data_IF_597336045510
#
_entry.id   IF_597336045510
#
_cell.length_a   1.000
_cell.length_b   1.000
_cell.length_c   1.000
_cell.angle_alpha   90.00
_cell.angle_beta   90.00
_cell.angle_gamma   90.00
#
_symmetry.space_group_name_H-M   'P 1'
#
loop_
_entity.id
_entity.type
_entity.pdbx_description
1 polymer ?
#
# COMPACT_ATOMS: atom_id res chain seq x y z
N UNK A 1 42.98 3.35 -8.54
CA UNK A 1 42.27 3.72 -8.08
C UNK A 1 41.00 2.79 -8.22
N UNK A 2 40.93 2.27 -7.37
CA UNK A 2 39.30 1.71 -7.29
C UNK A 2 38.40 1.74 -7.66
N UNK A 3 37.34 0.87 -8.44
CA UNK A 3 35.91 1.64 -8.98
C UNK A 3 35.25 1.80 -7.93
N UNK A 4 35.01 3.11 -7.58
CA UNK A 4 34.00 3.68 -6.59
C UNK A 4 32.12 2.87 -6.59
N UNK A 5 32.08 1.86 -5.85
CA UNK A 5 31.41 0.84 -6.19
C UNK A 5 30.32 1.56 -5.99
N UNK A 6 28.84 1.87 -7.18
CA UNK A 6 28.03 2.30 -7.51
C UNK A 6 27.17 2.17 -5.67
N UNK A 7 27.02 2.76 -4.96
CA UNK A 7 26.42 2.52 -3.48
C UNK A 7 24.37 2.88 -4.10
N UNK A 8 24.13 2.90 -5.03
CA UNK A 8 22.87 2.67 -5.21
C UNK A 8 22.25 1.35 -5.11
N UNK A 9 21.66 0.98 -4.06
CA UNK A 9 20.54 0.33 -3.73
C UNK A 9 19.45 0.44 -4.07
N UNK A 10 18.90 -0.73 -4.68
CA UNK A 10 17.32 -0.11 -5.36
C UNK A 10 16.32 -1.56 -4.69
N UNK A 11 15.46 -1.07 -3.61
CA UNK A 11 14.79 -1.94 -2.87
C UNK A 11 13.16 -1.43 -3.53
N UNK A 12 12.32 -2.87 -3.62
CA UNK A 12 10.58 -2.52 -3.42
C UNK A 12 10.66 -3.44 -2.31
N UNK A 13 9.91 -2.26 -1.71
CA UNK A 13 9.30 -2.88 -0.33
C UNK A 13 7.75 -2.95 -0.31
N UNK A 14 7.00 -4.23 -0.02
CA UNK A 14 5.87 -4.25 -0.26
C UNK A 14 5.02 -4.63 0.95
N UNK A 15 4.20 -3.48 2.17
CA UNK A 15 3.44 -3.51 3.17
C UNK A 15 2.28 -4.88 2.54
N UNK A 16 2.27 -5.18 3.63
CA UNK A 16 1.16 -6.52 3.35
C UNK A 16 -0.13 -6.19 3.87
N UNK A 17 -1.47 -6.46 3.19
CA UNK A 17 -2.76 -5.80 3.26
C UNK A 17 -2.87 -5.83 4.87
N UNK A 18 -2.82 -7.20 5.15
CA UNK A 18 -3.18 -7.27 6.90
C UNK A 18 -2.34 -7.09 7.95
N UNK A 19 -0.99 -6.29 7.39
CA UNK A 19 -0.09 -5.46 8.52
C UNK A 19 -1.07 -3.68 8.72
N UNK A 20 -1.30 -3.27 7.48
CA UNK A 20 -1.81 -1.97 7.69
C UNK A 20 -3.59 -1.80 7.67
N UNK A 21 -4.09 -3.27 7.89
CA UNK A 21 -5.64 -3.28 7.99
C UNK A 21 -6.24 -4.37 8.51
N UNK A 22 -7.26 -4.11 8.96
CA UNK A 22 -8.23 -4.86 9.77
C UNK A 22 -8.71 -5.75 8.93
N UNK A 23 -8.24 -7.22 9.20
CA UNK A 23 -8.88 -7.82 7.71
C UNK A 23 -10.65 -7.88 8.30
N UNK A 24 -11.19 -7.85 9.42
CA UNK A 24 -12.54 -8.14 9.91
C UNK A 24 -13.40 -7.35 9.76
N UNK A 25 -12.96 -5.80 9.68
CA UNK A 25 -13.80 -4.60 9.24
C UNK A 25 -13.21 -4.24 7.98
N UNK A 26 -14.56 -3.53 7.29
CA UNK A 26 -14.47 -3.13 6.10
C UNK A 26 -13.52 -1.68 5.95
N UNK A 27 -12.55 -1.24 5.18
CA UNK A 27 -12.17 0.06 5.30
C UNK A 27 -11.59 0.80 6.92
N UNK A 28 -10.88 -0.46 7.38
CA UNK A 28 -10.27 0.02 8.41
C UNK A 28 -8.72 -0.29 8.48
N UNK A 29 -8.04 1.03 8.36
CA UNK A 29 -6.51 0.66 8.24
C UNK A 29 -6.05 1.28 9.99
N UNK A 30 -5.35 0.47 10.26
CA UNK A 30 -3.95 0.78 11.05
C UNK A 30 -3.23 1.82 11.33
N UNK A 31 -3.51 2.67 11.99
CA UNK A 31 -3.13 4.44 11.51
C UNK A 31 -1.70 4.43 12.38
N UNK A 32 -1.98 3.73 14.01
CA UNK A 32 -0.51 3.06 14.89
C UNK A 32 0.34 2.76 13.98
N UNK A 33 0.30 1.37 13.30
CA UNK A 33 1.26 0.81 12.16
C UNK A 33 1.82 1.60 11.33
N UNK A 34 0.84 2.01 10.58
CA UNK A 34 1.23 2.92 9.59
C UNK A 34 2.25 4.37 9.47
N UNK A 35 2.00 5.24 11.50
CA UNK A 35 2.66 5.91 11.60
C UNK A 35 4.09 5.06 11.49
N UNK A 36 4.07 4.26 12.86
CA UNK A 36 5.52 3.28 12.71
C UNK A 36 6.23 2.96 11.90
N UNK A 37 5.43 2.64 10.88
CA UNK A 37 5.85 1.97 9.40
C UNK A 37 6.58 3.34 8.53
N UNK A 38 6.39 4.20 8.89
CA UNK A 38 6.39 5.33 8.14
C UNK A 38 8.21 5.90 8.65
N UNK A 39 8.01 6.23 10.06
CA UNK A 39 9.14 6.18 10.79
C UNK A 39 10.31 5.70 10.85
N UNK A 40 10.02 4.29 10.36
CA UNK A 40 11.02 2.80 10.56
C UNK A 40 11.58 3.38 8.89
N UNK A 41 10.55 3.67 7.95
CA UNK A 41 11.22 4.07 6.32
C UNK A 41 12.03 5.33 6.57
N UNK A 42 11.73 6.18 7.34
CA UNK A 42 12.48 7.62 6.98
C UNK A 42 13.44 7.49 7.51
N UNK A 43 13.94 6.56 8.57
CA UNK A 43 15.47 6.05 9.32
C UNK A 43 15.93 5.56 8.37
N UNK A 44 15.42 4.55 7.84
CA UNK A 44 15.93 3.80 7.15
C UNK A 44 16.52 4.61 5.51
N UNK A 45 16.12 5.21 4.83
CA UNK A 45 16.64 6.14 3.97
C UNK A 45 17.57 7.30 4.25
N UNK A 46 17.29 7.97 5.70
CA UNK A 46 18.13 8.88 5.79
C UNK A 46 19.79 7.98 6.46
N UNK A 47 19.71 6.61 6.89
CA UNK A 47 20.96 6.45 7.30
C UNK A 47 21.63 5.26 6.14
N UNK A 48 20.80 5.69 5.18
CA UNK A 48 21.84 4.88 3.89
C UNK A 48 21.19 6.02 2.46
N UNK A 49 21.84 7.00 1.86
CA UNK A 49 21.42 7.81 1.32
C UNK A 49 21.34 7.10 -0.06
N UNK A 50 22.45 6.12 -0.34
CA UNK A 50 22.68 5.11 -1.95
C UNK A 50 21.19 4.35 -1.56
N UNK A 51 20.41 4.45 -0.74
CA UNK A 51 18.65 3.09 -0.90
C UNK A 51 17.58 4.22 -1.62
N UNK A 52 17.46 3.21 -2.84
CA UNK A 52 16.21 3.87 -3.32
C UNK A 52 15.39 3.32 -3.02
N UNK A 53 13.85 3.41 -2.66
CA UNK A 53 12.88 2.47 -2.41
C UNK A 53 11.60 2.29 -2.97
N UNK A 54 10.90 1.74 -3.73
CA UNK A 54 9.85 1.49 -4.18
C UNK A 54 8.94 1.20 -3.36
N UNK A 55 7.88 1.52 -3.14
CA UNK A 55 7.24 1.32 -1.73
C UNK A 55 5.74 0.95 -2.54
N UNK A 56 5.33 -0.28 -2.06
CA UNK A 56 3.83 -0.78 -2.56
C UNK A 56 3.06 -1.31 -1.27
N UNK A 57 1.67 -1.65 -1.56
CA UNK A 57 1.13 -2.13 -0.31
C UNK A 57 0.12 -2.94 -0.61
N UNK A 58 -0.67 -3.87 -0.09
CA UNK A 58 -1.88 -4.52 -0.66
C UNK A 58 -3.18 -3.92 0.11
N UNK A 59 -4.38 -4.28 -0.75
CA UNK A 59 -5.46 -3.21 -0.57
C UNK A 59 -6.31 -3.58 0.79
N UNK A 60 -6.02 -4.50 1.03
CA UNK A 60 -6.41 -5.03 3.14
C UNK A 60 -7.71 -4.74 2.80
N UNK A 61 -8.60 -4.50 3.89
CA UNK A 61 -10.28 -4.25 3.75
C UNK A 61 -10.51 -3.47 2.92
N UNK A 62 -9.78 -2.67 2.21
CA UNK A 62 -10.67 -1.70 1.41
C UNK A 62 -10.85 -2.33 0.14
N UNK A 63 -10.01 -3.43 -0.47
CA UNK A 63 -10.07 -4.17 -1.80
C UNK A 63 -10.79 -5.19 -1.71
N UNK A 64 -10.62 -6.06 -0.37
CA UNK A 64 -11.05 -7.37 -0.31
C UNK A 64 -12.64 -7.05 -0.09
N UNK A 65 -12.95 -6.43 0.65
CA UNK A 65 -14.63 -6.76 1.18
C UNK A 65 -15.22 -6.28 -0.37
N UNK A 66 -15.08 -5.16 -1.09
CA UNK A 66 -15.77 -4.70 -2.06
C UNK A 66 -15.96 -5.03 -3.51
N UNK A 67 -14.69 -6.26 -3.43
CA UNK A 67 -14.81 -7.53 -4.17
C UNK A 67 -15.30 -8.21 -4.07
N UNK A 68 -15.29 -8.80 -2.76
CA UNK A 68 -16.18 -10.03 -2.41
C UNK A 68 -17.78 -9.65 -2.71
N UNK A 69 -18.05 -8.16 -2.38
CA UNK A 69 -19.64 -7.58 -2.45
C UNK A 69 -20.04 -7.84 -4.07
N UNK A 70 -19.33 -7.61 -4.95
CA UNK A 70 -19.63 -7.59 -5.85
C UNK A 70 -19.10 -8.41 -6.80
N UNK A 71 -18.35 -9.54 -6.40
CA UNK A 71 -17.96 -10.75 -7.14
C UNK A 71 -16.58 -10.69 -8.27
N UNK A 72 -15.68 -9.27 -8.33
CA UNK A 72 -15.14 -8.73 -9.00
C UNK A 72 -13.83 -9.54 -9.36
N UNK A 73 -13.48 -10.93 -8.19
CA UNK A 73 -12.51 -11.73 -8.86
C UNK A 73 -13.10 -12.78 -9.68
N UNK A 74 -14.36 -13.32 -9.96
CA UNK A 74 -14.64 -14.08 -10.64
C UNK A 74 -14.93 -13.49 -12.74
N UNK A 75 -14.31 -12.07 -12.51
CA UNK A 75 -14.73 -11.31 -13.75
C UNK A 75 -15.33 -10.50 -13.80
N UNK A 76 -15.36 -9.36 -14.89
CA UNK A 76 -16.78 -8.27 -14.88
C UNK A 76 -16.80 -8.38 -16.84
N UNK A 77 -18.68 -8.59 -16.76
CA UNK A 77 -18.95 -8.25 -18.11
C UNK A 77 -20.10 -7.77 -18.61
N UNK A 78 -20.97 -7.36 -17.38
CA UNK A 78 -22.00 -6.42 -17.27
C UNK A 78 -21.72 -4.80 -16.82
N UNK A 79 -22.62 -3.95 -17.11
CA UNK A 79 -22.30 -2.22 -16.73
C UNK A 79 -22.34 -2.15 -15.16
N UNK A 80 -22.99 -3.13 -14.43
CA UNK A 80 -22.94 -3.44 -12.79
C UNK A 80 -21.96 -3.64 -12.20
N UNK A 81 -21.27 -4.66 -13.15
CA UNK A 81 -19.93 -5.41 -12.41
C UNK A 81 -19.01 -4.28 -12.73
N UNK A 82 -18.85 -3.83 -13.76
CA UNK A 82 -17.74 -2.69 -14.03
C UNK A 82 -18.01 -1.32 -12.91
N UNK A 83 -18.97 -1.02 -12.39
CA UNK A 83 -19.56 -0.16 -11.64
C UNK A 83 -18.90 -0.75 -10.07
N UNK A 84 -18.87 -2.10 -10.08
CA UNK A 84 -18.13 -2.57 -8.56
C UNK A 84 -16.87 -3.01 -8.96
N UNK A 85 -16.58 -2.88 -9.83
CA UNK A 85 -14.73 -2.84 -10.27
C UNK A 85 -14.61 -1.58 -10.24
N UNK A 86 -14.94 -0.32 -10.47
CA UNK A 86 -14.66 1.00 -10.06
C UNK A 86 -14.81 1.22 -8.28
N UNK A 87 -15.71 0.53 -7.59
CA UNK A 87 -15.66 0.97 -6.63
C UNK A 87 -14.53 0.21 -5.39
N UNK A 88 -14.49 -1.22 -6.49
CA UNK A 88 -12.65 -1.98 -6.00
C UNK A 88 -11.53 -0.81 -5.63
N UNK A 89 -11.22 -0.33 -6.88
CA UNK A 89 -10.53 0.53 -7.30
C UNK A 89 -10.54 1.72 -6.74
N UNK A 90 -11.49 3.00 -6.38
CA UNK A 90 -11.84 3.67 -5.53
C UNK A 90 -11.48 3.65 -4.57
N UNK A 91 -11.74 1.97 -3.30
CA UNK A 91 -11.76 1.86 -2.20
C UNK A 91 -10.08 1.53 -1.78
N UNK A 92 -9.64 0.41 -2.79
CA UNK A 92 -7.98 0.75 -2.88
C UNK A 92 -7.28 2.47 -2.84
N UNK A 93 -7.51 2.54 -3.71
CA UNK A 93 -6.69 4.22 -4.39
C UNK A 93 -7.25 4.78 -2.65
N UNK A 94 -8.54 4.80 -1.78
CA UNK A 94 -8.46 5.46 -0.21
C UNK A 94 -7.70 4.88 0.90
N UNK A 95 -7.26 3.57 1.04
CA UNK A 95 -6.15 3.24 1.60
C UNK A 95 -4.92 4.02 1.16
N UNK A 96 -4.52 3.96 -0.35
CA UNK A 96 -3.38 4.59 -0.93
C UNK A 96 -3.48 5.84 -0.51
N UNK A 97 -4.10 7.05 -0.33
CA UNK A 97 -3.90 7.93 0.45
C UNK A 97 -3.88 7.82 1.68
N UNK A 98 -4.27 6.95 2.55
CA UNK A 98 -3.78 7.15 3.67
C UNK A 98 -2.44 6.76 3.89
N UNK A 99 -1.87 5.73 3.03
CA UNK A 99 -0.68 5.19 3.13
C UNK A 99 0.61 6.56 3.02
N UNK A 100 0.26 7.39 1.96
CA UNK A 100 1.02 8.91 1.63
C UNK A 100 0.66 10.09 2.67
N UNK A 101 -0.12 9.72 3.26
CA UNK A 101 -0.54 11.11 4.37
C UNK A 101 0.38 10.59 5.57
N UNK A 102 0.24 9.25 6.11
CA UNK A 102 1.17 8.72 7.27
C UNK A 102 2.23 8.95 7.18
N UNK A 103 2.68 8.80 5.57
CA UNK A 103 4.56 9.25 4.84
C UNK A 103 4.79 10.40 4.91
N UNK A 104 3.47 11.71 4.36
CA UNK A 104 4.19 12.72 4.34
C UNK A 104 4.12 13.53 5.63
N UNK A 105 4.16 13.10 6.95
CA UNK A 105 3.99 13.66 8.12
C UNK A 105 4.93 12.93 9.04
N UNK A 106 5.64 11.89 8.53
CA UNK A 106 7.12 11.09 8.92
C UNK A 106 8.38 11.70 8.96
#
# INVERSE_FOLDING_TARGET
>A
MKPMMDDRELVFLKLGGSLITDKLTARTAHADVLARLAGEITAAISKKPGLRLVLGHGSGSFGHFAAKKHGTYDGVHSPAEWRGFAEVWKDARLLNQIVLEALLIA
#
